data_IF_879036861880
#
_entry.id   IF_879036861880
#
_cell.length_a   1.000
_cell.length_b   1.000
_cell.length_c   1.000
_cell.angle_alpha   90.00
_cell.angle_beta   90.00
_cell.angle_gamma   90.00
#
_symmetry.space_group_name_H-M   'P 1'
#
loop_
_entity.id
_entity.type
_entity.pdbx_description
1 polymer ?
#
# COMPACT_ATOMS: atom_id res chain seq x y z
N UNK A 1 -40.97 -13.35 -25.67
CA UNK A 1 -39.86 -13.11 -25.39
C UNK A 1 -38.95 -14.69 -25.21
N UNK A 2 -38.75 -15.41 -24.29
CA UNK A 2 -38.13 -16.54 -24.41
C UNK A 2 -37.82 -17.18 -25.62
N UNK A 3 -38.64 -17.81 -26.72
CA UNK A 3 -38.54 -18.43 -27.79
C UNK A 3 -37.87 -17.28 -28.90
N UNK A 4 -37.81 -16.10 -28.70
CA UNK A 4 -37.41 -15.24 -29.84
C UNK A 4 -36.58 -14.68 -29.65
N UNK A 5 -35.92 -15.17 -28.16
CA UNK A 5 -34.65 -15.23 -27.93
C UNK A 5 -33.37 -15.96 -27.47
N UNK A 6 -34.20 -17.20 -28.21
CA UNK A 6 -33.85 -18.76 -28.22
C UNK A 6 -32.88 -18.98 -26.79
N UNK A 7 -33.49 -18.42 -25.53
CA UNK A 7 -33.72 -18.69 -24.16
C UNK A 7 -34.23 -19.84 -23.24
N UNK A 8 -33.73 -20.72 -22.22
CA UNK A 8 -34.47 -21.66 -21.47
C UNK A 8 -35.50 -20.75 -20.98
N UNK A 9 -36.80 -21.07 -20.49
CA UNK A 9 -37.42 -20.51 -20.01
C UNK A 9 -37.36 -20.33 -18.30
N UNK A 10 -36.88 -21.66 -18.26
CA UNK A 10 -36.23 -22.16 -16.91
C UNK A 10 -35.14 -20.96 -16.17
N UNK A 11 -34.21 -20.45 -17.12
CA UNK A 11 -33.25 -20.04 -17.13
C UNK A 11 -33.37 -18.58 -17.12
N UNK A 12 -34.39 -18.05 -17.65
CA UNK A 12 -35.06 -16.42 -17.38
C UNK A 12 -35.53 -16.54 -16.48
N UNK A 13 -36.53 -17.33 -15.51
CA UNK A 13 -36.93 -17.02 -14.64
C UNK A 13 -36.40 -17.45 -13.16
N UNK A 14 -35.26 -17.90 -13.35
CA UNK A 14 -33.76 -18.10 -12.13
C UNK A 14 -33.44 -16.89 -12.21
N UNK A 15 -32.70 -16.12 -13.79
CA UNK A 15 -31.90 -15.22 -13.55
C UNK A 15 -32.92 -14.20 -13.28
N UNK A 16 -34.22 -14.25 -13.67
CA UNK A 16 -35.05 -12.77 -13.22
C UNK A 16 -35.43 -13.08 -11.37
N UNK A 17 -35.54 -14.05 -11.06
CA UNK A 17 -35.11 -14.48 -8.81
C UNK A 17 -33.76 -13.70 -9.05
N UNK A 18 -32.92 -13.60 -9.55
CA UNK A 18 -31.77 -13.39 -8.43
C UNK A 18 -30.91 -12.66 -9.66
N UNK A 19 -31.14 -11.76 -9.36
CA UNK A 19 -30.45 -10.51 -10.47
C UNK A 19 -29.00 -9.81 -9.45
N UNK A 20 -28.74 -10.83 -8.82
CA UNK A 20 -27.10 -11.11 -8.81
C UNK A 20 -26.72 -12.70 -8.61
N UNK A 21 -25.89 -12.86 -9.33
CA UNK A 21 -25.64 -14.37 -9.41
C UNK A 21 -24.87 -14.68 -8.31
N UNK A 22 -24.64 -15.97 -7.57
CA UNK A 22 -24.24 -16.70 -6.42
C UNK A 22 -22.24 -16.27 -6.79
N UNK A 23 -21.88 -15.92 -7.87
CA UNK A 23 -20.60 -15.99 -8.40
C UNK A 23 -20.34 -14.59 -7.73
N UNK A 24 -20.80 -13.53 -8.28
CA UNK A 24 -21.11 -12.20 -7.74
C UNK A 24 -21.27 -12.07 -6.29
N UNK A 25 -22.09 -12.49 -5.70
CA UNK A 25 -22.01 -12.61 -4.47
C UNK A 25 -20.92 -13.01 -3.48
N UNK A 26 -20.54 -14.29 -3.88
CA UNK A 26 -19.29 -14.70 -3.29
C UNK A 26 -17.81 -13.77 -3.48
N UNK A 27 -18.16 -13.27 -4.73
CA UNK A 27 -17.02 -11.68 -4.96
C UNK A 27 -17.33 -10.95 -4.02
N UNK A 28 -18.49 -10.06 -3.99
CA UNK A 28 -18.25 -9.30 -2.97
C UNK A 28 -18.59 -9.33 -1.80
N UNK A 29 -18.44 -10.71 -1.38
CA UNK A 29 -18.08 -11.30 0.51
C UNK A 29 -16.82 -10.78 0.63
N UNK A 30 -16.04 -11.97 -0.56
CA UNK A 30 -14.12 -11.40 -0.52
C UNK A 30 -13.90 -10.01 -0.82
N UNK A 31 -14.64 -9.45 -1.32
CA UNK A 31 -14.07 -8.08 -1.70
C UNK A 31 -14.14 -7.04 -0.72
N UNK A 32 -15.09 -7.26 0.19
CA UNK A 32 -15.27 -6.74 1.60
C UNK A 32 -14.43 -7.27 2.64
N UNK A 33 -13.84 -8.19 2.66
CA UNK A 33 -12.96 -9.04 3.65
C UNK A 33 -11.29 -8.24 3.31
N UNK A 34 -11.20 -8.70 1.65
CA UNK A 34 -10.03 -7.64 1.37
C UNK A 34 -10.05 -5.89 1.19
N UNK A 35 -10.70 -5.54 1.48
CA UNK A 35 -10.99 -4.04 1.88
C UNK A 35 -10.79 -3.68 3.06
N UNK A 36 -11.31 -4.31 3.84
CA UNK A 36 -11.34 -4.18 5.47
C UNK A 36 -9.58 -4.28 5.98
N UNK A 37 -9.06 -5.72 5.27
CA UNK A 37 -7.70 -5.95 5.45
C UNK A 37 -6.73 -4.76 4.98
N UNK A 38 -6.99 -4.30 4.08
CA UNK A 38 -6.43 -3.47 3.24
C UNK A 38 -6.20 -1.90 4.09
N UNK A 39 -7.77 -1.53 4.46
CA UNK A 39 -7.71 -0.65 6.07
C UNK A 39 -7.42 -0.21 6.82
N UNK A 40 -6.98 -1.72 7.71
CA UNK A 40 -6.69 -2.37 8.90
C UNK A 40 -5.09 -1.76 8.69
N UNK A 41 -4.23 -2.26 7.58
CA UNK A 41 -3.03 -1.99 7.16
C UNK A 41 -2.92 -0.89 6.99
N UNK A 42 -3.79 0.55 6.84
CA UNK A 42 -3.74 1.35 6.43
C UNK A 42 -3.01 1.87 4.88
N UNK A 43 -3.40 0.65 4.17
CA UNK A 43 -2.93 0.80 2.58
C UNK A 43 -1.98 0.24 2.51
N UNK A 44 -0.95 -0.26 3.73
CA UNK A 44 0.32 -0.34 3.00
C UNK A 44 0.65 -1.86 2.76
N UNK A 45 -1.11 -2.89 2.81
CA UNK A 45 -0.52 -4.32 2.13
C UNK A 45 -0.85 -4.81 1.16
N UNK A 46 -0.10 -5.43 0.31
CA UNK A 46 -0.19 -5.96 -1.45
C UNK A 46 -1.04 -6.88 -1.22
N UNK A 47 -1.33 -7.60 -2.80
CA UNK A 47 -1.95 -8.56 -2.72
C UNK A 47 -1.05 -9.91 -1.89
N UNK A 48 0.09 -9.92 -2.05
CA UNK A 48 0.48 -11.36 -0.89
C UNK A 48 0.23 -11.01 0.56
N UNK A 49 0.51 -10.26 0.98
CA UNK A 49 0.01 -10.04 2.44
C UNK A 49 -1.64 -9.94 2.62
N UNK A 50 -1.84 -9.91 1.69
CA UNK A 50 -3.83 -9.69 2.07
C UNK A 50 -4.26 -11.24 1.30
N UNK A 51 -3.31 -12.29 1.12
CA UNK A 51 -4.55 -13.60 0.45
C UNK A 51 -4.05 -14.09 1.99
N UNK A 52 -2.17 -14.56 2.42
CA UNK A 52 -2.16 -14.50 3.74
C UNK A 52 -3.07 -14.11 4.61
N UNK A 53 -3.12 -13.19 4.97
CA UNK A 53 -3.76 -12.75 5.86
C UNK A 53 -5.28 -12.97 6.09
N UNK A 54 -5.78 -13.42 4.82
CA UNK A 54 -7.14 -14.06 4.39
C UNK A 54 -7.17 -15.36 4.82
N UNK A 55 -6.05 -16.31 4.41
CA UNK A 55 -6.14 -17.91 5.03
C UNK A 55 -5.88 -17.53 6.76
N UNK A 56 -5.38 -16.38 7.07
CA UNK A 56 -5.04 -16.74 8.91
C UNK A 56 -6.65 -16.51 9.00
N UNK A 57 -7.28 -15.69 8.57
CA UNK A 57 -8.66 -15.80 8.99
C UNK A 57 -9.77 -16.86 8.51
N UNK A 58 -9.02 -17.96 8.21
CA UNK A 58 -9.80 -19.07 6.96
C UNK A 58 -10.79 -18.75 6.42
N UNK A 59 -10.23 -17.96 5.06
CA UNK A 59 -10.87 -17.64 4.11
C UNK A 59 -9.58 -18.44 3.11
N UNK A 60 -10.12 -19.40 2.63
CA UNK A 60 -9.12 -19.92 1.75
C UNK A 60 -9.32 -19.40 -0.05
N UNK A 61 -8.60 -18.82 0.20
CA UNK A 61 -8.18 -17.98 -1.48
C UNK A 61 -6.79 -18.05 -1.95
N UNK A 62 -6.65 -18.53 -3.52
CA UNK A 62 -5.48 -17.73 -4.07
C UNK A 62 -4.78 -16.86 -4.27
N UNK A 63 -3.72 -16.32 -4.41
CA UNK A 63 -3.12 -15.44 -4.20
C UNK A 63 -3.52 -14.27 -5.91
N UNK A 64 -3.37 -15.15 -6.86
CA UNK A 64 -4.31 -14.53 -8.30
C UNK A 64 -5.15 -14.18 -8.29
N UNK A 65 -5.77 -14.65 -7.24
CA UNK A 65 -7.59 -14.71 -7.24
C UNK A 65 -7.61 -12.97 -6.59
N UNK A 66 -6.91 -12.60 -5.41
CA UNK A 66 -6.69 -11.48 -4.60
C UNK A 66 -6.49 -10.60 -5.42
N UNK A 67 -5.33 -10.80 -6.48
CA UNK A 67 -4.13 -10.12 -6.98
C UNK A 67 -5.26 -9.54 -8.58
N UNK A 68 -6.20 -10.28 -9.02
CA UNK A 68 -7.02 -9.97 -9.62
C UNK A 68 -8.31 -9.25 -9.54
N UNK A 69 -8.62 -9.01 -8.31
CA UNK A 69 -9.39 -8.99 -7.14
C UNK A 69 -9.35 -6.76 -6.88
N UNK A 70 -7.98 -7.29 -6.68
CA UNK A 70 -7.54 -6.04 -5.86
C UNK A 70 -7.46 -4.56 -7.77
N UNK A 71 -6.62 -5.36 -8.44
CA UNK A 71 -6.72 -4.62 -9.56
C UNK A 71 -8.01 -4.51 -10.45
N UNK A 72 -9.12 -5.30 -10.19
CA UNK A 72 -10.29 -4.49 -11.06
C UNK A 72 -10.86 -3.81 -10.02
N UNK A 73 -11.04 -3.00 -8.66
CA UNK A 73 -11.36 -2.68 -7.87
C UNK A 73 -10.78 -1.35 -7.80
N UNK A 74 -9.02 -0.80 -8.25
CA UNK A 74 -8.27 -0.01 -7.98
C UNK A 74 -7.63 0.17 -6.74
N UNK A 75 -7.78 -1.12 -5.90
CA UNK A 75 -6.63 -1.12 -4.48
C UNK A 75 -5.38 -1.66 -4.52
N UNK A 76 -4.71 -0.36 -4.35
CA UNK A 76 -3.50 -0.46 -4.45
C UNK A 76 -2.62 -0.66 -2.84
N UNK A 77 -1.37 -0.87 -2.81
CA UNK A 77 -0.31 -1.26 -2.07
C UNK A 77 0.21 0.25 -1.94
N UNK A 78 0.60 1.34 -0.62
CA UNK A 78 1.27 2.52 -0.90
C UNK A 78 2.54 1.90 -0.26
N UNK A 79 3.34 2.07 -1.76
CA UNK A 79 4.80 1.66 -1.50
C UNK A 79 5.64 3.52 -1.32
N UNK A 80 6.46 2.94 -0.24
CA UNK A 80 7.43 4.45 0.19
C UNK A 80 8.67 4.30 -0.61
N UNK A 81 9.66 4.82 -1.18
CA UNK A 81 10.59 5.32 -1.69
C UNK A 81 11.63 4.68 -0.46
N UNK A 82 12.62 4.18 -0.53
CA UNK A 82 13.21 4.37 0.71
C UNK A 82 14.08 5.44 0.57
N UNK A 83 14.04 5.92 1.79
CA UNK A 83 14.83 7.06 2.03
C UNK A 83 16.25 6.61 1.87
N UNK A 84 16.64 7.90 1.24
CA UNK A 84 18.40 7.76 0.90
C UNK A 84 18.50 8.82 1.41
N UNK A 85 19.96 8.61 2.50
CA UNK A 85 20.28 9.28 3.41
C UNK A 85 21.29 9.98 2.08
N UNK A 86 21.58 10.90 1.55
CA UNK A 86 22.75 11.76 1.07
C UNK A 86 23.23 11.81 2.17
N UNK A 87 24.43 11.17 3.02
CA UNK A 87 25.36 12.08 4.24
C UNK A 87 25.95 13.14 3.15
N UNK A 88 25.84 14.31 3.55
CA UNK A 88 26.40 15.47 3.01
C UNK A 88 27.80 15.15 2.23
N UNK A 89 27.67 15.62 1.03
CA UNK A 89 28.80 15.34 0.22
C UNK A 89 30.18 16.54 0.39
N UNK A 90 30.60 16.66 1.51
CA UNK A 90 31.77 17.29 1.99
C UNK A 90 32.70 18.13 1.46
N UNK A 91 32.85 17.73 0.11
CA UNK A 91 33.54 17.55 -1.05
C UNK A 91 32.95 18.44 -1.96
N UNK A 92 32.00 19.16 -2.19
CA UNK A 92 31.08 20.13 -3.39
C UNK A 92 32.13 21.36 -3.30
N UNK A 93 31.72 21.52 -4.97
CA UNK A 93 32.32 22.67 -5.60
C UNK A 93 31.17 24.25 -4.95
N UNK A 94 30.55 23.69 -4.25
CA UNK A 94 28.92 24.86 -3.83
C UNK A 94 30.03 25.83 -2.99
N UNK A 95 29.87 27.50 -3.11
CA UNK A 95 30.04 28.10 -2.56
C UNK A 95 29.94 27.98 -0.73
N UNK A 96 30.74 27.68 0.18
CA UNK A 96 30.20 27.61 1.36
C UNK A 96 30.03 28.73 1.65
N UNK A 97 29.23 28.95 2.94
CA UNK A 97 28.63 30.30 3.40
C UNK A 97 29.44 30.68 4.32
N UNK A 98 29.33 32.19 4.32
CA UNK A 98 30.03 33.22 4.85
C UNK A 98 29.66 32.53 6.30
N UNK A 99 31.23 32.36 7.50
CA UNK A 99 30.77 32.22 8.86
C UNK A 99 30.69 33.92 9.60
N UNK A 100 29.33 33.98 9.31
CA UNK A 100 28.70 35.17 10.15
C UNK A 100 29.11 35.34 11.70
N UNK A 101 29.20 34.23 12.07
CA UNK A 101 29.08 34.44 13.45
C UNK A 101 30.52 33.78 14.05
N UNK A 102 31.65 33.87 13.51
CA UNK A 102 33.40 33.86 13.39
C UNK A 102 33.44 32.86 14.19
N UNK A 103 32.84 31.36 14.19
CA UNK A 103 33.12 30.78 14.90
C UNK A 103 34.19 29.61 14.72
N UNK A 104 34.88 28.81 15.39
CA UNK A 104 35.60 27.84 14.97
C UNK A 104 35.21 27.15 14.70
N UNK A 105 34.84 26.12 13.03
CA UNK A 105 34.49 24.84 12.78
C UNK A 105 36.42 23.96 12.57
N UNK A 106 37.50 24.50 12.89
CA UNK A 106 38.06 23.08 12.44
C UNK A 106 38.82 22.78 13.74
N UNK A 107 38.62 21.22 13.42
CA UNK A 107 39.29 20.18 14.60
C UNK A 107 40.03 19.56 13.87
N UNK A 108 40.89 19.21 14.61
CA UNK A 108 42.46 17.92 14.39
C UNK A 108 41.60 16.79 14.53
N UNK A 109 40.93 16.57 15.79
CA UNK A 109 40.21 14.98 15.67
C UNK A 109 38.60 14.64 15.68
N UNK A 110 37.85 14.13 15.23
CA UNK A 110 36.83 13.80 15.25
C UNK A 110 35.85 14.09 16.39
N UNK A 111 35.11 15.42 16.60
CA UNK A 111 34.65 15.47 18.13
C UNK A 111 34.99 16.65 18.90
N UNK A 112 36.32 17.28 18.32
CA UNK A 112 36.69 18.22 19.23
C UNK A 112 35.84 19.08 19.21
N UNK A 113 35.23 19.82 17.49
CA UNK A 113 34.80 21.41 18.01
C UNK A 113 33.14 21.03 17.70
N UNK A 114 32.57 20.20 18.56
CA UNK A 114 30.82 20.12 18.43
C UNK A 114 30.95 20.97 19.12
N UNK A 115 29.38 21.91 18.25
CA UNK A 115 28.99 22.43 19.24
C UNK A 115 27.88 22.15 20.10
N UNK A 116 28.23 21.63 21.34
CA UNK A 116 27.08 21.36 22.08
C UNK A 116 26.04 22.20 22.78
N UNK A 117 25.36 22.67 22.11
CA UNK A 117 23.96 23.36 22.49
C UNK A 117 23.28 22.20 23.57
N UNK A 118 23.70 21.45 23.91
CA UNK A 118 22.57 20.93 25.50
C UNK A 118 23.40 21.29 26.61
N UNK A 119 22.28 22.28 27.22
CA UNK A 119 21.88 22.28 28.68
C UNK A 119 21.09 23.56 28.61
N UNK A 120 19.76 23.70 29.14
CA UNK A 120 18.78 24.68 29.17
C UNK A 120 17.35 24.50 29.15
N UNK A 121 16.89 23.84 29.97
CA UNK A 121 15.79 23.35 31.08
C UNK A 121 14.25 23.18 29.61
#
# INVERSE_FOLDING_TARGET
MCNVLKVSSSGYYYWRKHPIGVRQMKHNQLLTHVRQIHTQSQGRYGSPRIADELRDRGVKTSHNRVARLMHREAIRSIMYKKYRVQTTESAHDYPVAKNLLNREFTAEKPGQNRSAEAMGI
#
